data_IF_478542521270
#
_entry.id   IF_478542521270
#
_cell.length_a   1.000
_cell.length_b   1.000
_cell.length_c   1.000
_cell.angle_alpha   90.00
_cell.angle_beta   90.00
_cell.angle_gamma   90.00
#
_symmetry.space_group_name_H-M   'P 1'
#
loop_
_entity.id
_entity.type
_entity.pdbx_description
1 polymer ?
#
# COMPACT_ATOMS: atom_id res chain seq x y z
N UNK A 1 -5.31 -30.99 3.13
CA UNK A 1 -4.37 -30.01 2.21
C UNK A 1 -4.84 -28.24 3.84
N UNK A 2 -3.57 -27.96 4.06
CA UNK A 2 -3.28 -26.58 4.98
C UNK A 2 -3.76 -25.27 3.89
N UNK A 3 -4.63 -24.26 4.30
CA UNK A 3 -4.73 -23.09 3.28
C UNK A 3 -3.00 -22.49 2.56
N UNK A 4 -2.15 -22.56 3.78
CA UNK A 4 -0.86 -22.54 3.16
C UNK A 4 -0.41 -23.40 1.99
N UNK A 5 -0.87 -25.02 1.76
CA UNK A 5 0.31 -25.89 1.45
C UNK A 5 -0.57 -25.37 -0.19
N UNK A 6 -2.30 -24.65 0.12
CA UNK A 6 -3.17 -24.64 -1.57
C UNK A 6 -2.57 -23.04 -1.99
N UNK A 7 -2.21 -22.59 -1.31
CA UNK A 7 -1.39 -20.99 -1.51
C UNK A 7 0.46 -21.59 -2.25
N UNK A 8 0.88 -22.26 -1.68
CA UNK A 8 2.29 -22.75 -2.60
C UNK A 8 1.75 -23.38 -3.93
N UNK A 9 0.88 -24.12 -4.33
CA UNK A 9 0.05 -24.66 -5.38
C UNK A 9 -0.39 -23.87 -6.58
N UNK A 10 -0.92 -22.85 -6.10
CA UNK A 10 -1.24 -21.50 -7.23
C UNK A 10 -0.43 -21.60 -8.32
N UNK A 11 -0.66 -21.47 -9.54
CA UNK A 11 0.27 -20.66 -10.72
C UNK A 11 0.69 -19.97 -10.70
N UNK A 12 1.80 -19.82 -10.43
CA UNK A 12 2.45 -18.01 -10.95
C UNK A 12 1.52 -17.36 -12.21
N UNK A 13 1.30 -18.23 -12.80
CA UNK A 13 0.82 -17.16 -14.05
C UNK A 13 -0.47 -16.70 -13.23
N UNK A 14 -1.46 -16.92 -12.32
CA UNK A 14 -2.35 -16.16 -11.67
C UNK A 14 -2.00 -15.51 -11.07
N UNK A 15 -0.62 -15.20 -10.12
CA UNK A 15 -0.31 -14.30 -9.52
C UNK A 15 -0.03 -12.64 -10.00
N UNK A 16 -0.57 -11.52 -9.68
CA UNK A 16 0.13 -10.14 -9.77
C UNK A 16 1.39 -9.58 -9.30
N UNK A 17 1.62 -8.68 -10.27
CA UNK A 17 3.09 -8.06 -9.50
C UNK A 17 2.57 -6.41 -9.71
N UNK A 18 2.56 -5.54 -8.71
CA UNK A 18 3.02 -4.48 -9.06
C UNK A 18 4.11 -3.66 -7.67
N UNK A 19 4.09 -2.48 -7.83
CA UNK A 19 4.72 -1.50 -7.14
C UNK A 19 4.21 -0.46 -6.49
N UNK A 20 3.56 -0.85 -5.53
CA UNK A 20 2.06 -0.07 -4.67
C UNK A 20 2.68 0.85 -3.60
N UNK A 21 2.07 1.78 -3.06
CA UNK A 21 2.55 2.54 -2.07
C UNK A 21 1.03 2.38 -1.02
N UNK A 22 1.66 1.46 0.40
CA UNK A 22 0.30 1.56 1.36
C UNK A 22 0.02 2.62 1.89
N UNK A 23 -1.25 3.08 1.31
CA UNK A 23 -2.39 3.66 2.05
C UNK A 23 -3.14 3.83 3.14
N UNK A 24 -3.75 2.86 3.68
CA UNK A 24 -4.43 2.19 4.77
C UNK A 24 -3.67 0.86 4.77
N UNK A 25 -4.16 0.53 6.43
CA UNK A 25 -4.38 -1.18 6.93
C UNK A 25 -5.02 -1.02 8.06
N UNK A 26 -6.18 -2.68 8.23
CA UNK A 26 -6.74 -2.58 9.66
C UNK A 26 -6.46 -3.79 9.94
N UNK A 27 -6.62 -4.41 11.17
CA UNK A 27 -6.56 -5.44 11.81
C UNK A 27 -7.93 -6.47 11.50
N UNK A 28 -7.60 -7.57 10.95
CA UNK A 28 -8.30 -8.82 10.39
C UNK A 28 -7.95 -10.12 11.33
N UNK A 29 -8.82 -10.23 12.56
CA UNK A 29 -8.90 -10.74 13.13
C UNK A 29 -7.66 -10.83 14.38
N UNK A 30 -6.96 -11.54 15.12
CA UNK A 30 -6.24 -11.58 15.61
C UNK A 30 -4.56 -11.82 15.19
N UNK A 31 -4.33 -11.84 14.29
CA UNK A 31 -2.98 -11.26 13.55
C UNK A 31 -2.78 -11.54 11.86
N UNK A 32 -3.95 -10.66 11.08
CA UNK A 32 -4.05 -10.47 9.94
C UNK A 32 -4.01 -9.11 9.59
N UNK A 33 -4.01 -8.49 8.69
CA UNK A 33 -4.04 -7.35 8.27
C UNK A 33 -4.95 -7.40 7.08
N UNK A 34 -5.88 -6.27 6.79
CA UNK A 34 -6.18 -5.84 5.80
C UNK A 34 -5.50 -4.51 5.12
N UNK A 35 -5.20 -4.26 3.95
CA UNK A 35 -4.30 -3.68 3.63
C UNK A 35 -4.57 -3.12 2.36
N UNK A 36 -5.19 -2.03 1.94
CA UNK A 36 -4.80 -0.72 0.79
C UNK A 36 -3.76 -0.21 0.73
N UNK A 37 -3.50 -0.13 -0.91
CA UNK A 37 -2.32 -0.11 -1.79
C UNK A 37 -2.61 1.12 -2.95
N UNK A 38 -1.88 2.13 -2.94
CA UNK A 38 -2.05 3.01 -4.38
C UNK A 38 -1.25 2.17 -5.22
N UNK A 39 -1.99 1.42 -6.74
CA UNK A 39 -1.17 0.90 -7.68
C UNK A 39 -1.00 2.07 -8.72
N UNK A 40 -0.08 2.33 -10.00
CA UNK A 40 -0.15 2.66 -10.86
C UNK A 40 -0.93 2.11 -12.20
N UNK A 41 -0.76 0.66 -12.06
CA UNK A 41 -1.61 -0.54 -13.36
C UNK A 41 -2.46 -0.42 -12.76
N UNK A 42 -2.96 -0.97 -11.41
CA UNK A 42 -4.10 -1.38 -11.40
C UNK A 42 -5.35 -0.84 -10.06
N UNK A 43 -4.70 0.77 -9.85
CA UNK A 43 -5.23 1.47 -9.12
C UNK A 43 -5.36 1.16 -7.80
N UNK A 44 -6.04 1.17 -6.76
CA UNK A 44 -6.54 0.72 -5.52
C UNK A 44 -6.72 -0.71 -5.40
N UNK A 45 -6.18 -1.18 -4.74
CA UNK A 45 -5.85 -3.08 -4.10
C UNK A 45 -6.49 -2.81 -3.04
N UNK A 46 -7.09 -3.97 -2.83
CA UNK A 46 -7.27 -4.24 -1.04
C UNK A 46 -7.02 -5.80 -0.84
N UNK A 47 -6.00 -6.23 -0.21
CA UNK A 47 -5.41 -7.37 0.25
C UNK A 47 -5.61 -7.75 1.57
N UNK A 48 -5.69 -9.00 1.73
CA UNK A 48 -5.19 -9.18 3.02
C UNK A 48 -3.81 -9.72 3.37
N UNK A 49 -3.04 -9.93 4.11
CA UNK A 49 -2.04 -9.74 4.18
C UNK A 49 -1.76 -11.18 5.63
N UNK A 50 -2.17 -12.28 5.35
CA UNK A 50 -2.45 -13.64 6.65
C UNK A 50 -1.21 -13.46 7.70
N UNK A 51 -1.71 -13.55 8.68
CA UNK A 51 -0.77 -13.99 10.09
C UNK A 51 0.50 -12.86 9.84
N UNK A 52 0.02 -11.69 9.30
CA UNK A 52 1.12 -10.46 9.23
C UNK A 52 1.52 -9.81 10.20
N UNK A 53 0.80 -10.29 11.44
CA UNK A 53 1.11 -9.62 13.31
C UNK A 53 1.66 -10.85 13.54
N UNK A 54 2.27 -11.56 13.37
CA UNK A 54 3.15 -12.99 13.93
C UNK A 54 4.28 -12.24 13.85
N UNK A 55 4.88 -12.54 14.83
CA UNK A 55 6.88 -12.46 14.51
C UNK A 55 7.40 -12.51 13.52
N UNK A 56 7.04 -13.87 13.14
CA UNK A 56 7.75 -14.51 12.00
C UNK A 56 7.16 -14.81 10.72
N UNK A 57 6.27 -13.30 11.13
CA UNK A 57 5.76 -13.64 9.11
C UNK A 57 6.85 -12.57 8.34
N UNK A 58 6.38 -13.31 6.43
CA UNK A 58 7.00 -12.99 6.31
C UNK A 58 6.94 -11.11 5.76
N UNK A 59 5.90 -10.52 6.28
CA UNK A 59 5.60 -9.44 6.06
C UNK A 59 6.34 -8.36 7.11
N UNK A 60 7.06 -9.18 8.02
CA UNK A 60 7.57 -8.49 9.48
C UNK A 60 8.14 -6.90 8.89
N UNK A 61 7.88 -6.05 9.23
CA UNK A 61 8.62 -4.67 9.23
C UNK A 61 8.39 -4.18 7.59
N UNK A 62 7.51 -4.75 6.84
CA UNK A 62 7.11 -4.28 5.58
C UNK A 62 5.83 -3.92 5.39
N UNK A 63 5.10 -3.77 6.32
CA UNK A 63 3.39 -3.45 6.00
C UNK A 63 3.34 -2.51 6.92
N UNK A 64 3.85 -0.73 6.61
CA UNK A 64 3.02 0.15 7.19
C UNK A 64 2.82 1.90 6.52
N UNK A 65 2.10 2.15 6.64
CA UNK A 65 2.00 3.39 6.19
C UNK A 65 2.84 4.11 5.23
N UNK A 66 2.35 4.65 4.10
CA UNK A 66 2.98 5.50 3.43
C UNK A 66 4.35 4.64 2.78
N UNK A 67 4.72 3.50 2.97
CA UNK A 67 5.55 2.31 2.42
C UNK A 67 5.79 2.35 1.16
N UNK A 68 6.43 2.33 0.07
CA UNK A 68 6.37 1.95 -0.89
C UNK A 68 6.91 0.44 -0.96
N UNK A 69 6.31 -0.66 -1.56
CA UNK A 69 6.61 -2.03 -1.59
C UNK A 69 6.49 -2.46 -3.48
N UNK A 70 7.13 -3.48 -3.60
CA UNK A 70 7.01 -4.77 -4.64
C UNK A 70 6.42 -5.40 -3.98
N UNK A 71 4.44 -5.52 -4.71
CA UNK A 71 4.03 -6.25 -4.17
C UNK A 71 3.57 -7.70 -5.03
N UNK A 72 2.99 -8.79 -4.63
CA UNK A 72 2.69 -9.77 -5.45
C UNK A 72 1.04 -10.56 -4.54
N UNK A 73 -0.05 -10.51 -5.25
CA UNK A 73 -1.35 -11.06 -4.78
C UNK A 73 -1.63 -11.98 -5.70
N UNK A 74 -2.57 -12.71 -4.88
CA UNK A 74 -3.57 -13.79 -5.76
C UNK A 74 -4.71 -13.07 -5.92
N UNK A 75 -5.38 -12.78 -7.35
CA UNK A 75 -6.71 -12.25 -7.45
C UNK A 75 -7.79 -13.20 -6.50
N UNK A 76 -8.62 -12.41 -6.19
CA UNK A 76 -10.03 -13.54 -5.60
C UNK A 76 -11.00 -12.87 -6.92
N UNK A 77 -11.81 -14.38 -6.82
CA UNK A 77 -12.96 -14.12 -8.14
C UNK A 77 -14.26 -13.96 -7.24
N UNK A 78 -14.06 -13.56 -5.85
CA UNK A 78 -15.42 -13.77 -5.41
C UNK A 78 -15.61 -12.45 -4.71
N UNK A 79 -14.49 -11.40 -4.87
CA UNK A 79 -14.51 -9.88 -4.12
C UNK A 79 -13.55 -9.41 -4.56
N UNK A 80 -13.36 -8.48 -4.38
CA UNK A 80 -12.48 -7.45 -4.31
C UNK A 80 -11.36 -7.06 -3.12
N UNK A 81 -11.48 -8.01 -2.48
CA UNK A 81 -10.16 -8.35 -1.60
C UNK A 81 -9.35 -9.63 -2.01
N UNK A 82 -8.19 -8.95 -2.28
CA UNK A 82 -7.37 -10.33 -2.84
C UNK A 82 -6.39 -10.75 -1.63
N UNK A 83 -5.80 -11.68 -2.40
CA UNK A 83 -4.90 -11.85 -0.88
C UNK A 83 -2.99 -11.96 -1.27
N UNK A 84 -2.96 -10.82 -0.19
CA UNK A 84 -1.02 -10.68 -0.59
C UNK A 84 -0.22 -11.77 -0.54
N UNK A 85 0.80 -12.28 -1.19
CA UNK A 85 1.55 -12.95 -1.29
C UNK A 85 2.55 -12.68 -0.93
N UNK A 86 3.72 -11.97 -1.18
CA UNK A 86 4.71 -10.87 -1.18
C UNK A 86 4.87 -9.81 -1.15
N UNK A 87 5.80 -9.07 -0.45
CA UNK A 87 5.67 -7.60 -0.04
C UNK A 87 6.96 -7.28 -0.09
N UNK A 88 7.93 -6.88 -0.97
CA UNK A 88 9.61 -6.18 -0.87
C UNK A 88 9.32 -4.92 -0.56
N UNK A 89 9.86 -4.39 0.46
CA UNK A 89 10.05 -2.96 0.81
C UNK A 89 10.94 -2.63 -0.28
N UNK A 90 10.52 -0.77 -0.84
CA UNK A 90 11.74 -0.31 -1.72
C UNK A 90 11.81 0.96 -1.13
N UNK A 91 10.76 1.93 -0.37
CA UNK A 91 11.03 2.78 0.71
C UNK A 91 10.88 3.17 1.50
N UNK A 92 10.91 3.12 2.54
CA UNK A 92 10.19 2.95 4.17
C UNK A 92 9.39 4.77 4.33
N UNK A 93 10.34 5.66 3.75
CA UNK A 93 9.68 6.96 3.82
C UNK A 93 10.09 7.50 5.42
N UNK A 94 11.04 6.85 6.38
CA UNK A 94 10.94 7.00 7.58
C UNK A 94 11.13 8.45 8.58
N UNK A 95 11.55 9.61 7.65
CA UNK A 95 11.71 10.98 7.83
C UNK A 95 9.95 11.46 7.64
N UNK A 96 9.23 10.55 7.19
CA UNK A 96 7.55 11.09 7.81
C UNK A 96 7.21 10.97 9.17
N UNK A 97 8.07 10.20 9.96
CA UNK A 97 7.79 10.29 11.19
C UNK A 97 8.51 11.31 12.24
N UNK A 98 9.59 12.07 11.10
CA UNK A 98 9.74 13.03 12.45
C UNK A 98 9.49 14.57 12.40
N UNK A 99 8.10 14.73 12.26
CA UNK A 99 7.47 15.71 12.88
C UNK A 99 5.79 14.88 12.04
N UNK A 100 4.68 15.84 12.94
CA UNK A 100 3.51 15.56 13.41
C UNK A 100 2.86 16.27 11.87
N UNK A 101 3.58 17.60 11.57
CA UNK A 101 2.89 18.08 10.17
C UNK A 101 3.52 17.23 8.96
N UNK A 102 4.34 16.93 8.88
CA UNK A 102 4.90 15.40 7.67
C UNK A 102 3.88 14.64 7.51
N UNK A 103 3.46 13.97 9.17
CA UNK A 103 2.74 12.67 9.18
C UNK A 103 1.06 13.31 9.00
N UNK A 104 0.59 14.09 9.13
CA UNK A 104 -0.89 14.75 8.30
C UNK A 104 -0.58 14.94 7.26
N UNK A 105 0.40 15.59 6.63
CA UNK A 105 0.23 15.57 5.52
C UNK A 105 0.35 14.69 4.44
N UNK A 106 1.15 13.77 5.06
CA UNK A 106 1.07 12.62 4.21
C UNK A 106 -0.32 11.65 4.18
N UNK A 107 -1.03 11.63 5.28
CA UNK A 107 -2.59 11.06 5.77
C UNK A 107 -3.20 12.08 5.00
N UNK A 108 -3.06 13.29 4.52
CA UNK A 108 -4.24 14.02 3.94
C UNK A 108 -3.91 14.00 2.29
N UNK A 109 -3.00 13.61 1.56
CA UNK A 109 -2.50 13.53 0.45
C UNK A 109 -3.05 11.80 0.04
N UNK A 110 -2.32 10.72 0.91
CA UNK A 110 -3.17 9.67 0.79
C UNK A 110 -4.85 9.58 0.70
N UNK A 111 -5.56 10.57 1.63
CA UNK A 111 -6.89 10.30 1.64
C UNK A 111 -7.90 10.85 0.26
N UNK A 112 -6.77 11.94 -0.28
CA UNK A 112 -7.26 12.52 -1.54
C UNK A 112 -7.12 11.57 -2.60
N UNK A 113 -6.08 10.97 -2.65
CA UNK A 113 -6.20 10.00 -3.72
C UNK A 113 -7.00 8.70 -3.68
N UNK A 114 -7.18 8.24 -2.17
CA UNK A 114 -8.31 7.20 -2.08
C UNK A 114 -9.54 7.68 -2.58
N UNK A 115 -9.91 9.30 -2.29
CA UNK A 115 -11.29 9.48 -3.02
C UNK A 115 -11.43 10.05 -4.29
N UNK A 116 -10.40 10.02 -4.93
CA UNK A 116 -10.76 9.99 -6.41
C UNK A 116 -10.20 9.38 -7.36
N UNK A 117 -9.37 7.96 -6.60
CA UNK A 117 -8.81 6.90 -7.70
C UNK A 117 -9.63 5.60 -7.77
N UNK A 118 -10.21 5.65 -8.56
CA UNK A 118 -11.01 3.69 -9.16
C UNK A 118 -10.33 2.72 -8.25
N UNK A 119 -10.97 1.94 -7.86
CA UNK A 119 -10.57 0.46 -7.47
C UNK A 119 -10.03 -0.38 -8.90
N UNK A 120 -8.85 -0.87 -8.90
CA UNK A 120 -8.62 -1.52 -10.16
C UNK A 120 -8.56 -0.83 -11.53
N UNK A 121 -8.45 0.56 -11.83
CA UNK A 121 -8.41 1.03 -12.86
C UNK A 121 -7.32 1.62 -12.56
N UNK A 122 -6.35 1.47 -14.04
CA UNK A 122 -5.14 2.19 -13.96
C UNK A 122 -4.98 3.69 -13.70
N UNK A 123 -4.42 4.11 -12.69
CA UNK A 123 -3.92 5.59 -12.45
C UNK A 123 -2.51 5.82 -12.16
N UNK A 124 -1.50 5.73 -13.36
CA UNK A 124 -0.62 5.98 -13.16
C UNK A 124 -0.08 7.49 -12.85
N UNK A 125 -0.67 8.43 -13.15
CA UNK A 125 -0.40 10.02 -13.01
C UNK A 125 -0.59 9.86 -11.60
N UNK A 126 -2.07 9.37 -10.31
CA UNK A 126 -1.97 9.38 -9.56
C UNK A 126 -0.99 8.73 -8.47
N UNK A 127 -0.69 7.94 -9.07
CA UNK A 127 0.75 6.92 -7.98
C UNK A 127 1.69 7.72 -8.02
N UNK A 128 2.17 8.19 -9.53
CA UNK A 128 3.32 9.29 -9.61
C UNK A 128 3.25 10.20 -8.21
N UNK A 129 2.10 10.75 -8.62
CA UNK A 129 1.81 11.96 -7.69
C UNK A 129 2.16 11.89 -6.31
N UNK A 130 1.15 11.24 -5.59
CA UNK A 130 1.16 10.82 -4.53
C UNK A 130 2.88 9.91 -3.72
N UNK A 131 3.43 8.96 -5.21
CA UNK A 131 4.88 8.99 -4.77
C UNK A 131 5.95 10.23 -4.64
N UNK A 132 5.84 10.90 -5.37
CA UNK A 132 6.94 12.13 -5.06
C UNK A 132 6.16 12.93 -4.22
N UNK A 133 5.10 13.16 -4.01
CA UNK A 133 4.75 14.08 -2.96
C UNK A 133 4.91 13.74 -1.43
N UNK A 134 5.10 12.32 -1.06
CA UNK A 134 5.77 11.66 -0.08
C UNK A 134 6.87 11.46 0.36
N UNK A 135 7.93 11.13 -0.93
CA UNK A 135 9.38 11.35 -1.04
C UNK A 135 10.03 12.92 -0.88
N UNK A 136 9.02 14.35 -1.24
CA UNK A 136 9.44 15.25 -0.69
C UNK A 136 8.88 15.71 0.87
N UNK A 137 7.93 14.87 1.50
CA UNK A 137 7.56 15.20 2.19
C UNK A 137 8.32 14.37 3.27
N UNK A 138 9.23 13.44 2.76
CA UNK A 138 10.19 12.71 3.75
C UNK A 138 11.48 13.37 4.51
N UNK A 139 11.58 14.63 3.45
CA UNK A 139 12.61 15.69 4.31
C UNK A 139 12.37 16.67 4.20
N UNK A 140 10.79 17.37 4.05
CA UNK A 140 10.97 18.68 3.73
C UNK A 140 9.56 18.94 4.81
N UNK A 141 9.06 20.35 5.80
CA UNK A 141 8.32 20.55 6.34
C UNK A 141 7.66 20.78 5.12
N UNK A 142 5.80 20.40 5.62
CA UNK A 142 4.69 21.33 4.41
C UNK A 142 4.41 22.41 4.49
N UNK A 143 4.51 23.04 3.47
CA UNK A 143 3.71 24.29 3.34
C UNK A 143 2.17 24.13 2.68
N UNK A 144 1.74 25.86 2.95
CA UNK A 144 0.29 25.88 2.26
C UNK A 144 0.73 25.94 0.91
N UNK A 145 1.30 26.69 0.21
CA UNK A 145 2.27 25.82 -0.82
C UNK A 145 2.10 24.79 -1.53
N UNK A 146 2.69 23.73 -0.96
CA UNK A 146 3.00 22.62 -1.66
C UNK A 146 1.79 21.83 -1.36
N UNK A 147 1.04 21.94 -0.42
CA UNK A 147 -0.06 21.47 -0.24
C UNK A 147 -1.02 21.78 -1.63
N UNK A 148 -1.59 23.39 -1.99
CA UNK A 148 -2.08 23.45 -2.75
C UNK A 148 -1.49 22.74 -4.32
N UNK A 149 0.02 23.08 -4.41
CA UNK A 149 0.08 22.42 -5.58
C UNK A 149 -0.29 21.04 -6.21
N UNK A 150 -0.51 20.15 -5.02
CA UNK A 150 -1.03 18.33 -5.11
C UNK A 150 -2.18 18.74 -5.11
N UNK A 151 -3.02 19.33 -4.55
CA UNK A 151 -4.72 19.89 -4.87
C UNK A 151 -5.29 20.10 -6.18
N UNK A 152 -3.73 20.52 -6.30
CA UNK A 152 -4.28 21.09 -8.03
C UNK A 152 -3.47 19.86 -9.13
#
# INVERSE_FOLDING_TARGET
MSAEERFAQLPRAAMRKSRAILIRRYLLGESSLIVHWCTGDHGLLKTVARGARRPKSPFAGRLDLFFTADIAWSPSRRSDLHTLTEATLVAPRLGLRDSYGRTLAAAYFTSMVDLVVEREAPVPEFHDLLGRALDWLDSHEPTAAAVRRFED
#
